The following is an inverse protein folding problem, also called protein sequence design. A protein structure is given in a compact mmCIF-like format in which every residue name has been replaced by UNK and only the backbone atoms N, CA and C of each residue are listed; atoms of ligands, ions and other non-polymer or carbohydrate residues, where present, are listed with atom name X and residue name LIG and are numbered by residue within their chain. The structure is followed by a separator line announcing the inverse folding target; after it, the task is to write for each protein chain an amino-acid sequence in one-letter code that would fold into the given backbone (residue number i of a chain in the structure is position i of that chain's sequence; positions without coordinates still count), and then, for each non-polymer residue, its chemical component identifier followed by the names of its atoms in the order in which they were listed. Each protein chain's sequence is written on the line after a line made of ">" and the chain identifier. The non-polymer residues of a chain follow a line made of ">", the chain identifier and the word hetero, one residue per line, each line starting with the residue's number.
data_IF_453707672549
#
_entry.id   IF_453707672549
#
_cell.length_a   1.000
_cell.length_b   1.000
_cell.length_c   1.000
_cell.angle_alpha   90.00
_cell.angle_beta   90.00
_cell.angle_gamma   90.00
#
_symmetry.space_group_name_H-M   'P 1'
#
loop_
_entity.id
_entity.type
_entity.pdbx_description
1 polymer ?
#
# COMPACT_ATOMS: atom_id res chain seq x y z
N UNK A 1 -32.35 49.35 26.73
CA UNK A 1 -31.44 48.72 26.70
C UNK A 1 -31.01 47.30 26.31
N UNK A 2 -30.56 46.64 26.01
CA UNK A 2 -30.76 45.22 25.40
C UNK A 2 -29.78 44.38 25.81
N UNK A 3 -29.05 43.93 26.93
CA UNK A 3 -28.37 43.50 27.57
C UNK A 3 -27.41 41.55 26.45
N UNK A 4 -27.19 42.02 25.70
CA UNK A 4 -26.72 40.44 24.70
C UNK A 4 -25.51 39.50 25.52
N UNK A 5 -26.34 38.98 26.07
CA UNK A 5 -25.38 37.44 26.88
C UNK A 5 -24.48 37.06 26.49
N UNK A 6 -23.11 36.77 26.45
CA UNK A 6 -21.88 35.90 26.26
C UNK A 6 -21.90 34.88 25.53
N UNK A 7 -21.84 34.46 24.06
CA UNK A 7 -21.87 33.64 23.49
C UNK A 7 -21.03 32.52 23.81
N UNK A 8 -21.15 30.93 24.03
CA UNK A 8 -20.31 30.20 25.01
C UNK A 8 -19.23 29.89 24.00
N UNK A 9 -17.73 30.79 24.56
CA UNK A 9 -16.41 29.57 23.62
C UNK A 9 -16.59 28.11 23.41
N UNK A 10 -16.67 27.64 22.08
CA UNK A 10 -16.62 26.44 21.20
C UNK A 10 -15.06 25.93 22.77
N UNK A 11 -15.70 25.19 23.51
CA UNK A 11 -14.22 24.20 23.41
C UNK A 11 -13.65 23.53 22.65
N UNK A 12 -12.54 23.75 21.87
CA UNK A 12 -11.79 22.63 21.46
C UNK A 12 -11.84 21.76 22.20
N UNK A 13 -12.44 20.40 22.24
CA UNK A 13 -11.75 19.36 22.39
C UNK A 13 -10.87 18.59 22.25
N UNK A 14 -9.40 18.93 22.29
CA UNK A 14 -8.43 18.42 21.62
C UNK A 14 -8.49 17.01 22.34
N UNK A 15 -8.56 15.98 21.94
CA UNK A 15 -8.14 14.27 22.38
C UNK A 15 -7.19 14.21 23.47
N UNK A 16 -7.64 13.73 24.43
CA UNK A 16 -6.51 13.41 25.67
C UNK A 16 -5.26 12.73 25.24
N UNK A 17 -5.86 12.00 24.23
CA UNK A 17 -5.43 10.76 24.34
C UNK A 17 -3.55 10.83 23.45
N UNK A 18 -2.77 10.57 24.16
CA UNK A 18 -1.53 10.46 23.67
C UNK A 18 -1.35 10.14 21.47
N UNK A 19 -0.63 10.82 21.28
CA UNK A 19 -1.05 10.41 19.97
C UNK A 19 -0.08 8.92 19.70
N UNK A 20 -0.43 7.48 19.24
CA UNK A 20 0.01 6.31 19.21
C UNK A 20 1.39 6.16 18.09
N UNK A 21 2.49 5.91 18.13
CA UNK A 21 3.25 5.78 17.49
C UNK A 21 3.88 4.82 17.11
N UNK A 22 2.80 4.05 16.23
CA UNK A 22 3.35 2.34 15.87
C UNK A 22 4.67 2.51 14.97
N UNK A 23 5.21 1.19 15.23
CA UNK A 23 5.63 0.70 14.31
C UNK A 23 5.63 0.42 12.99
N UNK A 24 6.50 1.15 11.97
CA UNK A 24 6.09 0.69 10.58
C UNK A 24 7.11 -0.64 9.75
N UNK A 25 7.03 -1.59 9.09
CA UNK A 25 7.48 -2.44 8.44
C UNK A 25 7.18 -2.07 6.99
N UNK A 26 8.69 -1.26 6.84
CA UNK A 26 8.67 -0.86 4.93
C UNK A 26 9.49 -1.91 4.28
N UNK A 27 8.47 -2.52 3.48
CA UNK A 27 9.39 -3.95 2.79
C UNK A 27 9.30 -3.66 1.36
N UNK A 28 10.23 -3.29 1.08
CA UNK A 28 11.17 -3.32 -0.73
C UNK A 28 11.38 -4.72 -1.14
N UNK A 29 10.51 -4.91 -2.53
CA UNK A 29 10.83 -6.35 -3.36
C UNK A 29 11.56 -5.58 -4.48
N UNK A 30 12.59 -6.58 -4.47
CA UNK A 30 13.40 -5.89 -5.33
C UNK A 30 14.28 -7.29 -6.44
N UNK A 31 13.89 -7.64 -7.57
CA UNK A 31 14.99 -8.37 -8.59
C UNK A 31 15.31 -7.76 -9.76
N UNK A 32 16.64 -7.36 -10.03
CA UNK A 32 17.11 -7.21 -11.27
C UNK A 32 16.98 -5.76 -11.38
N UNK A 33 17.37 -4.88 -10.82
CA UNK A 33 16.25 -3.29 -10.21
C UNK A 33 16.96 -2.44 -10.17
N UNK A 34 18.54 -2.27 -10.65
CA UNK A 34 19.23 -1.30 -10.46
C UNK A 34 18.68 0.27 -11.16
N UNK A 35 17.80 -0.24 -12.72
CA UNK A 35 17.70 1.27 -13.11
C UNK A 35 16.18 1.88 -12.27
N UNK A 36 15.64 1.17 -11.36
CA UNK A 36 14.58 1.91 -10.92
C UNK A 36 14.71 2.14 -9.44
N UNK A 37 15.50 1.22 -8.34
CA UNK A 37 15.37 1.22 -7.05
C UNK A 37 15.92 2.26 -6.55
N UNK A 38 16.70 3.24 -7.14
CA UNK A 38 16.91 4.22 -6.74
C UNK A 38 16.04 5.22 -6.14
N UNK A 39 15.05 5.54 -6.75
CA UNK A 39 13.59 6.44 -6.15
C UNK A 39 13.14 5.56 -5.02
N UNK A 40 12.73 4.37 -5.04
CA UNK A 40 12.21 3.87 -3.67
C UNK A 40 13.11 3.70 -2.84
N UNK A 41 14.44 3.64 -2.71
CA UNK A 41 15.54 3.65 -1.66
C UNK A 41 15.44 5.28 -1.16
N UNK A 42 15.89 6.15 -1.63
CA UNK A 42 15.35 7.49 -1.15
C UNK A 42 14.52 7.67 -0.82
N UNK A 43 13.51 7.45 -1.38
CA UNK A 43 11.77 7.88 -0.97
C UNK A 43 11.55 7.46 0.54
N UNK A 44 12.27 6.11 0.98
CA UNK A 44 11.86 5.47 2.21
C UNK A 44 12.85 5.53 3.36
N UNK A 45 14.10 6.12 2.65
CA UNK A 45 15.57 6.22 3.73
C UNK A 45 15.07 8.36 4.28
N UNK A 46 14.67 9.00 2.95
CA UNK A 46 14.13 10.44 3.74
C UNK A 46 13.16 10.90 4.83
N UNK A 47 12.54 9.40 4.70
CA UNK A 47 10.92 9.90 5.71
C UNK A 47 12.11 10.36 7.12
N UNK A 48 10.43 11.05 7.53
CA UNK A 48 11.22 11.72 9.55
C UNK A 48 10.36 11.36 10.33
N UNK A 49 9.81 10.36 10.27
CA UNK A 49 8.98 9.62 11.24
C UNK A 49 10.10 8.32 11.83
N UNK A 50 10.06 8.50 12.93
CA UNK A 50 11.30 7.54 13.62
C UNK A 50 11.63 5.72 13.74
N UNK A 51 9.85 5.43 13.66
CA UNK A 51 9.46 4.06 13.85
C UNK A 51 9.59 3.18 12.82
N UNK A 52 10.68 3.04 11.83
CA UNK A 52 10.36 2.48 11.04
C UNK A 52 11.14 1.26 10.56
N UNK A 53 10.94 0.35 10.40
CA UNK A 53 11.76 -0.95 10.21
C UNK A 53 12.03 -0.97 8.43
N UNK A 54 13.11 -0.86 8.14
CA UNK A 54 13.53 -1.21 6.69
C UNK A 54 13.83 -2.35 5.85
N UNK A 55 13.00 -2.92 5.60
CA UNK A 55 13.38 -4.38 4.52
C UNK A 55 13.46 -4.34 3.49
N UNK A 56 14.55 -4.81 3.03
CA UNK A 56 15.06 -5.21 1.46
C UNK A 56 14.92 -6.39 1.08
N UNK A 57 14.26 -6.87 0.51
CA UNK A 57 14.14 -8.74 0.14
C UNK A 57 14.62 -8.84 -1.50
N UNK A 58 15.41 -8.86 -1.70
CA UNK A 58 16.01 -9.59 -2.94
C UNK A 58 16.22 -10.77 -3.79
N UNK A 59 15.43 -11.17 -4.67
CA UNK A 59 15.16 -12.31 -5.30
C UNK A 59 16.55 -12.39 -5.61
N UNK A 60 17.74 -12.40 -5.30
CA UNK A 60 19.16 -13.18 -5.81
C UNK A 60 19.53 -12.04 -7.30
N UNK A 61 19.35 -11.04 -7.08
CA UNK A 61 19.60 -9.99 -8.13
C UNK A 61 21.19 -10.12 -8.80
N UNK A 62 21.56 -10.05 -10.02
CA UNK A 62 22.98 -10.00 -10.98
C UNK A 62 23.24 -8.72 -11.40
N UNK A 63 22.49 -7.51 -11.50
CA UNK A 63 22.71 -5.99 -11.78
C UNK A 63 23.50 -5.69 -10.52
N UNK A 64 23.71 -4.42 -10.93
CA UNK A 64 23.79 -2.91 -9.49
C UNK A 64 23.18 -3.44 -8.61
N UNK A 65 21.78 -4.11 -8.16
CA UNK A 65 20.82 -3.67 -7.30
C UNK A 65 21.35 -3.55 -5.85
N UNK A 66 21.90 -4.60 -5.35
CA UNK A 66 22.44 -5.07 -4.58
C UNK A 66 23.69 -4.00 -3.80
N UNK A 67 24.15 -3.19 -4.86
CA UNK A 67 25.30 -1.91 -4.75
C UNK A 67 24.64 -0.82 -4.21
N UNK A 68 23.73 -0.35 -5.04
CA UNK A 68 22.69 0.53 -5.04
C UNK A 68 21.93 0.65 -3.24
N UNK A 69 21.37 -0.52 -3.29
CA UNK A 69 21.43 -0.77 -1.67
C UNK A 69 21.85 -0.45 -0.85
N UNK A 70 23.10 -1.14 -0.67
CA UNK A 70 24.34 -0.32 0.55
C UNK A 70 24.12 0.53 0.54
N UNK A 71 24.57 1.37 -0.59
CA UNK A 71 24.86 3.02 -0.85
C UNK A 71 23.88 3.92 -0.31
N UNK A 72 22.55 3.35 -0.88
CA UNK A 72 22.00 4.98 -0.34
C UNK A 72 20.36 4.05 0.80
N UNK A 73 20.99 3.09 1.16
CA UNK A 73 20.14 2.51 2.46
C UNK A 73 20.85 1.36 3.35
N UNK A 74 21.93 2.35 3.93
CA UNK A 74 23.12 1.31 4.83
C UNK A 74 22.27 0.93 6.40
N UNK A 75 21.25 1.44 6.44
CA UNK A 75 20.05 1.19 7.45
C UNK A 75 19.33 0.04 7.29
N UNK A 76 18.96 -0.59 5.85
CA UNK A 76 17.75 -1.67 5.70
C UNK A 76 18.35 -3.13 6.24
N UNK A 77 17.86 -3.72 6.51
CA UNK A 77 18.20 -4.90 7.01
C UNK A 77 18.10 -5.64 5.36
N UNK A 78 19.16 -6.35 4.65
CA UNK A 78 18.75 -6.59 3.20
C UNK A 78 18.69 -8.17 3.41
N UNK A 79 18.18 -9.28 2.63
CA UNK A 79 17.91 -10.23 2.47
C UNK A 79 17.63 -10.71 0.62
N UNK A 80 19.17 -11.30 0.65
CA UNK A 80 19.41 -11.82 -1.18
C UNK A 80 18.73 -13.08 -1.00
N UNK A 81 17.86 -13.84 -1.34
CA UNK A 81 18.13 -15.23 -1.66
C UNK A 81 17.01 -15.48 -3.14
N UNK A 82 17.35 -16.40 -4.10
CA UNK A 82 16.07 -16.69 -4.96
C UNK A 82 14.99 -16.53 -4.38
N UNK A 83 13.52 -16.35 -5.01
CA UNK A 83 12.54 -16.47 -5.07
C UNK A 83 11.86 -17.05 -6.27
N UNK A 84 10.40 -17.52 -5.61
CA UNK A 84 9.39 -17.94 -6.89
C UNK A 84 8.71 -16.74 -7.58
N UNK A 85 8.76 -15.55 -7.53
CA UNK A 85 8.10 -14.54 -8.13
C UNK A 85 7.89 -13.48 -6.66
N UNK A 86 7.29 -12.79 -7.11
CA UNK A 86 6.91 -11.27 -6.47
C UNK A 86 6.64 -12.01 -4.75
N UNK A 87 5.38 -12.64 -5.62
CA UNK A 87 4.96 -12.30 -4.00
C UNK A 87 5.03 -13.78 -2.88
N UNK A 88 6.02 -14.51 -3.92
CA UNK A 88 7.18 -15.33 -2.38
C UNK A 88 8.43 -14.64 -1.85
N UNK A 89 8.56 -13.33 -2.48
CA UNK A 89 9.59 -12.26 -2.01
C UNK A 89 8.31 -11.30 -0.64
N UNK A 90 7.65 -11.07 -1.26
CA UNK A 90 6.54 -10.43 -0.17
C UNK A 90 5.96 -11.69 0.85
N UNK A 91 6.12 -12.74 0.81
CA UNK A 91 6.09 -13.26 1.83
C UNK A 91 7.44 -13.36 2.73
N UNK A 92 8.60 -13.67 2.11
CA UNK A 92 9.30 -13.80 3.10
C UNK A 92 9.85 -12.93 3.92
N UNK A 93 9.52 -11.22 2.95
CA UNK A 93 9.52 -9.89 3.73
C UNK A 93 8.35 -10.04 4.98
N UNK A 94 7.32 -10.40 4.74
CA UNK A 94 6.01 -10.68 6.06
C UNK A 94 6.97 -11.57 7.36
N UNK A 95 7.40 -12.17 6.71
CA UNK A 95 8.29 -13.41 7.97
C UNK A 95 9.15 -12.83 8.24
N UNK A 96 9.93 -11.80 8.32
CA UNK A 96 10.77 -10.86 8.47
C UNK A 96 10.26 -9.64 9.52
N UNK A 97 9.19 -8.95 8.87
CA UNK A 97 8.43 -7.92 9.51
C UNK A 97 8.63 -8.04 11.35
N UNK A 98 8.60 -7.03 11.80
CA UNK A 98 8.22 -6.79 13.52
C UNK A 98 7.68 -5.57 13.73
N UNK A 99 7.28 -4.99 13.08
CA UNK A 99 6.39 -3.71 13.15
C UNK A 99 4.91 -3.68 12.99
N UNK A 100 3.91 -2.76 13.71
CA UNK A 100 2.42 -3.17 14.08
C UNK A 100 2.02 -3.09 12.65
N UNK A 101 2.40 -2.55 11.77
CA UNK A 101 1.98 -2.62 10.69
C UNK A 101 3.21 -2.94 9.00
N UNK A 102 2.45 -3.61 8.28
CA UNK A 102 3.39 -4.03 7.53
C UNK A 102 2.71 -2.72 6.07
N UNK A 103 3.95 -2.37 5.36
CA UNK A 103 3.48 -1.63 4.25
C UNK A 103 4.61 -1.79 2.85
N UNK A 104 3.96 -2.41 1.74
CA UNK A 104 4.77 -3.02 0.68
C UNK A 104 5.30 -1.46 -0.73
N UNK A 105 6.47 -0.95 -0.56
CA UNK A 105 6.54 -0.06 -1.95
C UNK A 105 8.14 -1.04 -2.35
N UNK A 106 7.22 -1.59 -3.46
CA UNK A 106 8.20 -2.43 -4.44
C UNK A 106 9.31 -1.37 -5.36
N UNK A 107 10.46 -2.04 -5.64
CA UNK A 107 11.49 -1.47 -6.45
C UNK A 107 10.71 -0.67 -7.62
N UNK A 108 10.65 0.39 -7.47
CA UNK A 108 10.59 1.69 -8.93
C UNK A 108 9.41 2.52 -8.48
N UNK A 109 8.86 2.15 -7.39
CA UNK A 109 7.52 3.08 -6.56
C UNK A 109 8.53 3.94 -5.55
N UNK A 110 7.15 4.70 -4.75
CA UNK A 110 8.10 5.41 -3.99
C UNK A 110 7.01 6.01 -2.98
N UNK A 111 7.49 6.56 -1.99
CA UNK A 111 6.50 7.38 -0.72
C UNK A 111 6.60 8.92 -1.26
N UNK A 112 4.79 9.09 -0.96
CA UNK A 112 4.90 10.49 -1.90
C UNK A 112 5.81 11.87 -1.63
N UNK A 113 6.11 11.89 -0.22
CA UNK A 113 7.08 12.82 0.28
C UNK A 113 7.90 12.42 1.62
N UNK A 114 8.83 13.09 1.87
CA UNK A 114 9.99 12.56 3.45
C UNK A 114 8.87 12.60 4.47
N UNK A 115 7.57 13.29 4.36
CA UNK A 115 6.84 13.72 5.80
C UNK A 115 6.01 12.41 5.72
N UNK A 116 5.89 11.93 4.54
CA UNK A 116 4.23 10.79 4.06
C UNK A 116 3.92 9.70 5.41
N UNK A 117 4.95 9.31 5.85
CA UNK A 117 4.58 8.49 7.19
C UNK A 117 4.19 9.26 8.11
N UNK A 118 4.96 10.15 8.51
CA UNK A 118 4.93 11.06 10.14
C UNK A 118 3.29 11.52 9.41
N UNK A 119 2.79 12.06 8.56
CA UNK A 119 1.57 12.46 8.18
C UNK A 119 0.53 11.55 8.37
N UNK A 120 0.94 10.19 7.42
CA UNK A 120 -0.40 9.44 7.72
C UNK A 120 -0.61 8.96 9.16
N UNK A 121 0.48 8.68 9.87
CA UNK A 121 0.80 8.17 11.46
C UNK A 121 -0.51 9.31 12.07
N UNK A 122 0.17 10.54 11.95
CA UNK A 122 -0.51 12.13 12.96
C UNK A 122 -2.32 11.80 12.47
N UNK A 123 -2.31 11.40 11.14
CA UNK A 123 -3.98 11.58 10.65
C UNK A 123 -4.76 10.68 10.93
N UNK A 124 -3.99 9.03 11.40
CA UNK A 124 -4.73 8.14 11.27
C UNK A 124 -4.83 7.42 12.85
N UNK A 125 -3.62 7.47 13.14
CA UNK A 125 -3.48 7.08 14.69
C UNK A 125 -3.46 7.85 15.72
N UNK A 126 -4.57 8.56 15.98
CA UNK A 126 -4.73 10.02 17.01
C UNK A 126 -5.62 9.23 18.08
N UNK A 127 -6.16 7.95 17.54
CA UNK A 127 -7.59 7.88 17.94
C UNK A 127 -7.31 6.68 19.09
N UNK A 128 -8.29 5.85 20.31
CA UNK A 128 -7.87 5.15 21.65
C UNK A 128 -7.27 3.83 21.14
N UNK A 129 -7.02 3.32 19.80
CA UNK A 129 -6.77 2.32 19.17
C UNK A 129 -6.38 2.28 17.70
N UNK A 130 -5.32 1.21 17.57
CA UNK A 130 -4.40 1.48 16.47
C UNK A 130 -5.64 0.61 15.52
N UNK A 131 -6.01 1.38 14.12
CA UNK A 131 -6.57 1.30 13.26
C UNK A 131 -5.83 -0.21 12.37
N UNK A 132 -7.11 -1.05 12.07
CA UNK A 132 -6.66 -2.48 11.22
C UNK A 132 -5.79 -2.34 9.61
N UNK A 133 -6.63 -1.29 9.46
CA UNK A 133 -5.56 -0.56 8.08
C UNK A 133 -5.64 0.65 7.80
N UNK A 134 -4.17 1.39 7.49
CA UNK A 134 -4.14 2.80 6.74
C UNK A 134 -4.13 2.83 5.41
N UNK A 135 -4.74 3.49 4.72
CA UNK A 135 -5.11 3.78 3.47
C UNK A 135 -5.19 4.71 3.17
N UNK A 136 -4.49 5.15 1.67
CA UNK A 136 -4.28 6.74 1.05
C UNK A 136 -4.41 6.57 -0.39
N UNK A 137 -4.32 7.93 -1.20
CA UNK A 137 -4.12 7.72 -2.46
C UNK A 137 -3.00 7.79 -3.23
N UNK A 138 -3.00 7.03 -4.58
CA UNK A 138 -1.85 7.02 -5.69
C UNK A 138 -1.65 7.87 -6.30
N UNK A 139 -1.08 8.55 -6.47
CA UNK A 139 -0.20 9.26 -7.90
C UNK A 139 0.53 8.46 -8.88
N UNK A 140 0.77 8.21 -10.31
CA UNK A 140 1.12 7.65 -11.46
C UNK A 140 2.26 8.66 -11.70
N UNK A 141 3.60 8.16 -11.76
CA UNK A 141 4.91 8.88 -12.03
C UNK A 141 5.43 7.61 -13.93
N UNK A 142 6.20 8.29 -14.76
CA UNK A 142 6.70 7.67 -15.13
C UNK A 142 8.55 6.89 -15.21
N UNK A 143 8.91 6.47 -15.88
CA UNK A 143 10.37 5.60 -15.50
C UNK A 143 11.16 7.41 -15.40
N UNK A 144 11.14 8.68 -16.16
CA UNK A 144 11.80 9.93 -15.62
C UNK A 144 11.25 10.68 -14.41
N UNK A 145 10.05 10.45 -13.59
CA UNK A 145 9.70 10.66 -12.36
C UNK A 145 8.80 11.66 -12.99
N UNK A 146 7.85 12.03 -13.91
CA UNK A 146 6.88 12.93 -14.41
C UNK A 146 5.96 12.33 -13.22
N UNK A 147 5.39 13.84 -12.94
CA UNK A 147 3.64 12.72 -12.31
C UNK A 147 2.70 12.77 -13.45
N UNK A 148 2.18 11.66 -13.42
CA UNK A 148 1.39 11.53 -14.72
C UNK A 148 -0.43 11.75 -13.82
N UNK A 149 -0.49 11.99 -12.93
CA UNK A 149 -1.61 12.79 -11.86
C UNK A 149 -2.01 11.10 -11.14
N UNK A 150 -3.45 11.33 -10.52
CA UNK A 150 -4.27 10.59 -9.49
C UNK A 150 -4.57 9.31 -10.55
N UNK A 151 -4.04 8.10 -9.70
CA UNK A 151 -4.80 6.90 -10.53
C UNK A 151 -6.30 6.90 -10.46
N UNK A 152 -6.74 6.70 -11.32
CA UNK A 152 -8.17 6.68 -11.91
C UNK A 152 -8.97 5.68 -11.05
N UNK A 153 -8.66 4.72 -10.61
CA UNK A 153 -9.41 4.08 -9.33
C UNK A 153 -8.94 4.94 -8.12
N UNK A 154 -9.76 5.47 -7.98
CA UNK A 154 -9.91 5.77 -6.48
C UNK A 154 -9.98 5.69 -4.67
N UNK A 155 -9.78 5.70 -3.87
CA UNK A 155 -10.07 5.21 -2.85
C UNK A 155 -11.19 5.83 -2.06
N UNK A 156 -11.99 5.00 -1.48
CA UNK A 156 -13.22 5.91 -0.60
C UNK A 156 -13.10 6.08 0.57
N UNK A 157 -13.69 6.85 0.90
CA UNK A 157 -13.52 7.01 2.49
C UNK A 157 -14.15 6.27 3.35
N UNK A 158 -14.91 4.71 3.03
CA UNK A 158 -14.86 3.76 3.59
C UNK A 158 -14.61 2.59 2.83
N UNK A 159 -13.71 1.94 3.53
CA UNK A 159 -13.18 0.93 2.62
C UNK A 159 -13.29 -0.19 3.09
N UNK A 160 -14.09 -1.16 2.67
CA UNK A 160 -14.15 -2.70 3.62
C UNK A 160 -14.13 -3.83 2.06
N UNK A 161 -13.59 -4.98 2.85
CA UNK A 161 -13.59 -6.04 1.60
C UNK A 161 -14.46 -5.96 0.32
N UNK A 162 -15.95 -5.09 0.74
CA UNK A 162 -16.74 -5.29 -0.29
C UNK A 162 -16.61 -4.13 -1.35
N UNK A 163 -15.59 -3.17 -1.55
CA UNK A 163 -15.13 -1.88 -2.22
C UNK A 163 -14.43 -2.79 -3.21
N UNK A 164 -13.54 -3.50 -3.47
CA UNK A 164 -12.38 -4.55 -4.11
C UNK A 164 -13.79 -4.89 -5.21
N UNK A 165 -15.75 -5.20 -4.83
CA UNK A 165 -16.25 -5.69 -5.91
C UNK A 165 -15.85 -4.70 -7.52
N UNK A 166 -15.69 -3.51 -7.05
CA UNK A 166 -15.43 -2.42 -8.36
C UNK A 166 -13.94 -2.49 -8.82
N UNK A 167 -13.80 -3.10 -8.56
CA UNK A 167 -11.88 -2.97 -8.92
C UNK A 167 -10.77 -3.15 -7.63
N UNK A 168 -9.58 -2.95 -7.98
CA UNK A 168 -8.80 -2.58 -7.06
C UNK A 168 -8.61 -0.70 -6.69
N UNK A 169 -9.41 -0.45 -6.08
CA UNK A 169 -9.94 1.25 -5.42
C UNK A 169 -8.44 1.51 -4.96
N UNK A 170 -7.92 0.59 -4.04
CA UNK A 170 -6.76 1.41 -3.34
C UNK A 170 -5.54 0.24 -4.12
N UNK A 171 -4.52 1.14 -4.11
CA UNK A 171 -3.48 0.49 -4.95
C UNK A 171 -2.96 -0.12 -3.92
N UNK A 172 -2.14 -1.38 -4.06
CA UNK A 172 -1.21 -1.79 -3.29
C UNK A 172 0.00 -1.25 -2.34
N UNK A 173 0.49 -0.73 -3.25
CA UNK A 173 1.29 0.85 -2.68
C UNK A 173 1.42 1.78 -1.37
N UNK A 174 -0.42 1.59 -1.53
CA UNK A 174 -1.59 2.27 -0.55
C UNK A 174 -1.98 1.96 0.28
N UNK A 175 -1.71 1.01 0.57
CA UNK A 175 -2.67 -0.35 1.82
C UNK A 175 -1.65 -0.09 2.62
N UNK A 176 -1.71 -0.07 3.77
CA UNK A 176 -1.11 -0.63 5.26
C UNK A 176 -1.85 -1.37 6.11
N UNK A 177 -1.10 -2.30 5.92
CA UNK A 177 -2.23 -3.39 6.90
C UNK A 177 -1.65 -3.64 8.62
N UNK A 178 -2.57 -4.05 9.56
CA UNK A 178 -1.81 -4.55 10.76
C UNK A 178 -1.40 -5.88 10.54
N UNK A 179 0.29 -5.90 11.16
CA UNK A 179 0.62 -7.34 10.60
C UNK A 179 -0.02 -8.07 10.98
N UNK A 180 -0.17 -8.39 12.64
CA UNK A 180 -1.21 -9.36 12.71
C UNK A 180 -2.39 -9.78 12.05
N UNK A 181 -2.72 -9.15 11.14
CA UNK A 181 -4.01 -9.46 10.43
C UNK A 181 -3.41 -9.65 8.65
N UNK A 182 -2.31 -9.55 8.71
CA UNK A 182 -2.00 -9.89 6.87
C UNK A 182 -1.51 -11.39 7.26
N UNK A 183 -1.94 -12.37 6.45
CA UNK A 183 -1.95 -13.24 5.83
C UNK A 183 -0.53 -13.27 4.74
N UNK A 184 -0.10 -14.37 4.49
CA UNK A 184 0.82 -14.99 3.61
C UNK A 184 -0.12 -14.58 1.76
N UNK A 185 0.58 -13.96 1.08
CA UNK A 185 0.34 -14.27 -0.53
C UNK A 185 -0.29 -15.44 -0.73
N UNK A 186 -0.94 -15.61 -1.69
CA UNK A 186 -1.50 -16.91 -2.22
C UNK A 186 -0.94 -17.34 -3.26
N UNK A 187 0.23 -17.85 -3.53
CA UNK A 187 1.27 -17.86 -4.66
C UNK A 187 0.55 -19.06 -5.98
N UNK A 188 -0.84 -19.36 -5.95
CA UNK A 188 -1.36 -19.61 -6.70
C UNK A 188 -1.57 -19.08 -8.10
N UNK A 189 -2.03 -17.26 -7.56
CA UNK A 189 -1.54 -16.09 -8.27
C UNK A 189 -0.34 -15.73 -8.22
N UNK A 190 -0.09 -15.42 -9.43
CA UNK A 190 0.79 -15.13 -10.41
C UNK A 190 0.92 -13.18 -10.64
N UNK A 191 -0.31 -13.30 -10.86
CA UNK A 191 -0.01 -11.24 -10.97
C UNK A 191 -1.73 -10.50 -10.22
N UNK A 192 -1.88 -11.11 -9.24
CA UNK A 192 -3.22 -10.69 -8.75
C UNK A 192 -3.16 -11.21 -7.25
N UNK A 193 -2.39 -11.41 -6.55
CA UNK A 193 -2.59 -12.12 -5.08
C UNK A 193 -2.77 -10.93 -4.20
N UNK A 194 -1.90 -9.73 -4.55
CA UNK A 194 -2.25 -8.18 -4.10
C UNK A 194 -3.69 -8.10 -3.79
N UNK A 195 -4.72 -8.70 -4.85
CA UNK A 195 -5.76 -7.87 -4.30
C UNK A 195 -6.56 -8.99 -3.59
N UNK A 196 -6.34 -10.30 -3.98
CA UNK A 196 -6.90 -11.31 -2.66
C UNK A 196 -6.69 -11.18 -1.58
N UNK A 197 -4.74 -10.92 -1.25
CA UNK A 197 -4.76 -10.33 0.12
C UNK A 197 -5.22 -9.20 0.56
N UNK A 198 -5.35 -7.72 -0.04
CA UNK A 198 -5.91 -6.84 0.28
C UNK A 198 -7.67 -7.36 1.10
N UNK A 199 -8.23 -7.79 -0.05
CA UNK A 199 -9.83 -8.75 0.73
C UNK A 199 -9.56 -9.78 1.84
N UNK A 200 -8.50 -10.17 1.94
CA UNK A 200 -8.47 -11.09 3.16
C UNK A 200 -8.30 -10.42 4.45
N UNK A 201 -7.45 -9.48 4.68
CA UNK A 201 -7.27 -8.34 5.22
C UNK A 201 -8.02 -8.00 5.72
N UNK A 202 -8.93 -6.81 4.49
CA UNK A 202 -10.07 -6.29 4.84
C UNK A 202 -11.46 -7.01 5.27
N UNK A 203 -11.44 -8.12 5.40
CA UNK A 203 -12.27 -9.59 5.71
C UNK A 203 -12.40 -9.65 7.21
N UNK A 204 -11.00 -9.58 8.06
CA UNK A 204 -10.63 -9.28 9.11
C UNK A 204 -10.95 -8.43 9.83
N UNK A 205 -10.15 -6.99 9.18
CA UNK A 205 -10.37 -5.99 9.80
C UNK A 205 -11.52 -4.83 10.55
N UNK A 206 -11.78 -4.67 11.26
CA UNK A 206 -12.68 -4.32 12.00
C UNK A 206 -12.54 -2.28 11.68
N UNK A 207 -11.57 -1.70 11.93
CA UNK A 207 -11.34 -0.05 11.42
C UNK A 207 -10.08 -0.15 10.32
N UNK A 208 -10.70 0.84 9.47
CA UNK A 208 -9.89 1.14 8.27
C UNK A 208 -9.94 2.57 8.34
N UNK A 209 -9.14 3.34 7.91
CA UNK A 209 -8.50 4.68 8.11
C UNK A 209 -8.01 5.36 6.94
N UNK A 210 -8.64 6.52 6.45
CA UNK A 210 -8.29 7.16 5.16
C UNK A 210 -7.65 8.30 5.44
N UNK A 211 -6.30 8.26 4.96
CA UNK A 211 -5.86 9.57 4.31
C UNK A 211 -6.29 10.60 2.88
N UNK A 212 -6.65 11.29 3.36
CA UNK A 212 -7.08 12.24 1.24
C UNK A 212 -6.16 12.14 1.18
N UNK A 213 -4.96 11.88 1.14
CA UNK A 213 -3.68 12.32 0.57
C UNK A 213 -3.02 11.26 -0.29
N UNK A 214 -2.01 11.26 -1.54
CA UNK A 214 -1.49 10.74 -2.11
C UNK A 214 -0.29 10.55 -0.73
N UNK A 215 -0.10 8.95 -0.69
CA UNK A 215 0.97 8.26 0.27
C UNK A 215 1.82 7.51 -0.77
N UNK A 216 1.47 7.35 -2.05
CA UNK A 216 2.46 6.59 -2.93
C UNK A 216 2.90 6.82 -4.54
N UNK A 217 3.95 6.94 -4.73
CA UNK A 217 3.64 7.20 -6.54
C UNK A 217 4.39 5.88 -6.84
N UNK A 218 3.17 5.69 -7.93
CA UNK A 218 3.47 4.07 -8.47
C UNK A 218 4.12 4.26 -10.27
N UNK A 219 5.26 3.63 -10.03
CA UNK A 219 5.53 3.10 -11.52
C UNK A 219 4.72 3.24 -12.51
N UNK A 220 4.11 3.52 -13.76
CA UNK A 220 3.20 3.28 -14.50
C UNK A 220 3.87 1.86 -15.71
N UNK A 221 5.12 1.59 -15.30
CA UNK A 221 5.08 0.59 -16.03
C UNK A 221 5.31 -0.79 -15.76
N UNK A 222 4.23 -1.27 -14.82
CA UNK A 222 4.59 -2.47 -14.09
C UNK A 222 4.21 -3.98 -15.05
N UNK A 223 4.57 -4.66 -14.62
CA UNK A 223 4.75 -6.31 -14.86
C UNK A 223 3.68 -6.58 -15.44
N UNK A 224 2.09 -6.24 -14.57
CA UNK A 224 1.09 -6.39 -14.58
C UNK A 224 0.40 -5.88 -16.07
N UNK A 225 1.13 -4.95 -16.63
CA UNK A 225 0.61 -4.08 -17.72
C UNK A 225 1.38 -5.29 -19.10
N UNK A 226 2.20 -5.66 -18.99
CA UNK A 226 2.59 -6.83 -20.00
C UNK A 226 1.83 -7.97 -19.66
N UNK A 227 1.61 -8.21 -19.10
CA UNK A 227 1.11 -9.57 -18.78
C UNK A 227 -0.98 -9.45 -18.40
N UNK A 228 -1.49 -8.48 -19.14
CA UNK A 228 -2.92 -8.36 -18.92
C UNK A 228 -3.78 -9.29 -19.18
N UNK A 229 -3.77 -10.00 -20.15
CA UNK A 229 -4.88 -11.03 -20.23
C UNK A 229 -4.61 -12.44 -18.71
N UNK A 230 -3.41 -12.50 -18.23
CA UNK A 230 -3.29 -13.36 -17.53
C UNK A 230 -3.71 -12.62 -15.95
N UNK A 231 -3.44 -11.70 -15.97
CA UNK A 231 -3.98 -10.89 -14.59
C UNK A 231 -5.56 -10.54 -14.94
N UNK A 232 -6.61 -10.69 -15.76
CA UNK A 232 -8.38 -10.18 -15.54
C UNK A 232 -8.08 -11.82 -15.23
N UNK A 233 -7.66 -12.79 -16.12
CA UNK A 233 -8.22 -14.01 -15.59
C UNK A 233 -8.25 -14.39 -14.38
N UNK A 234 -6.78 -14.04 -13.58
CA UNK A 234 -6.46 -14.53 -12.02
C UNK A 234 -7.39 -13.63 -11.37
N UNK A 235 -7.66 -12.30 -11.39
CA UNK A 235 -8.69 -11.50 -10.76
C UNK A 235 -10.04 -12.22 -10.82
N UNK A 236 -10.53 -12.37 -11.96
CA UNK A 236 -12.17 -13.13 -12.15
C UNK A 236 -11.74 -14.42 -11.09
N UNK A 237 -10.96 -15.21 -11.14
CA UNK A 237 -10.97 -16.24 -10.31
C UNK A 237 -10.46 -15.77 -8.85
N UNK A 238 -10.15 -14.62 -8.14
CA UNK A 238 -10.15 -13.46 -7.23
C UNK A 238 -11.60 -13.32 -6.74
N UNK A 239 -12.19 -13.15 -7.67
CA UNK A 239 -13.84 -12.48 -7.41
C UNK A 239 -14.51 -13.22 -7.44
N UNK A 240 -14.28 -14.61 -7.67
CA UNK A 240 -15.30 -15.55 -7.87
C UNK A 240 -15.09 -16.13 -6.42
N UNK A 241 -14.25 -16.19 -5.77
CA UNK A 241 -13.63 -16.75 -4.67
C UNK A 241 -13.91 -15.79 -3.14
N UNK A 242 -14.05 -14.74 -3.42
CA UNK A 242 -14.61 -13.74 -2.54
C UNK A 242 -16.18 -13.52 -2.52
N UNK A 243 -16.79 -13.32 -3.83
CA UNK A 243 -17.94 -12.33 -4.27
C UNK A 243 -19.14 -13.31 -4.65
N UNK A 244 -18.58 -14.77 -5.17
CA UNK A 244 -19.42 -15.96 -5.95
C UNK A 244 -19.45 -15.63 -7.46
N UNK A 245 -20.09 -16.45 -8.01
CA UNK A 245 -19.72 -16.47 -9.12
C UNK A 245 -20.42 -15.14 -10.04
N UNK A 246 -21.74 -15.20 -10.00
CA UNK A 246 -23.21 -14.25 -10.45
C UNK A 246 -22.82 -13.20 -9.51
N UNK A 247 -22.22 -12.79 -8.62
CA UNK A 247 -21.56 -11.13 -8.48
C UNK A 247 -20.48 -10.99 -9.60
N UNK A 248 -19.68 -11.79 -9.61
CA UNK A 248 -18.53 -11.54 -10.55
C UNK A 248 -18.69 -11.25 -11.78
N UNK A 249 -19.54 -12.02 -12.41
CA UNK A 249 -19.91 -11.84 -13.89
C UNK A 249 -20.77 -10.45 -14.05
N UNK A 250 -21.82 -10.32 -13.12
CA UNK A 250 -22.31 -8.67 -13.27
C UNK A 250 -21.33 -7.69 -13.01
N UNK A 251 -20.27 -7.95 -12.12
CA UNK A 251 -19.60 -6.50 -12.21
C UNK A 251 -18.16 -6.61 -13.54
N UNK A 252 -17.96 -7.81 -14.21
CA UNK A 252 -17.27 -7.84 -15.16
C UNK A 252 -18.16 -7.38 -16.35
N UNK A 253 -19.56 -7.35 -16.36
CA UNK A 253 -20.41 -6.91 -17.66
C UNK A 253 -20.06 -5.38 -17.23
N UNK A 254 -20.35 -4.79 -15.71
CA UNK A 254 -20.62 -3.29 -15.73
C UNK A 254 -19.23 -2.63 -16.56
N UNK A 255 -17.99 -3.56 -15.83
CA UNK A 255 -16.21 -2.74 -16.28
C UNK A 255 -16.51 -2.70 -18.08
N UNK A 256 -17.02 -3.43 -18.78
CA UNK A 256 -17.24 -3.46 -20.19
C UNK A 256 -17.73 -2.38 -20.76
N UNK A 257 -19.10 -1.79 -19.86
CA UNK A 257 -19.55 -0.69 -20.27
C UNK A 257 -19.20 0.51 -19.83
N UNK A 258 -18.60 0.50 -18.73
CA UNK A 258 -17.56 1.59 -18.01
C UNK A 258 -16.49 2.04 -18.70
N UNK A 259 -16.03 0.82 -19.68
CA UNK A 259 -15.12 1.15 -20.43
C UNK A 259 -14.62 1.69 -21.86
N UNK A 260 -16.47 2.15 -22.11
CA UNK A 260 -16.70 2.52 -23.46
C UNK A 260 -17.22 4.26 -23.06
N UNK A 261 -17.33 4.74 -21.59
CA UNK A 261 -17.36 6.10 -21.56
C UNK A 261 -15.85 6.78 -20.99
#
# INVERSE_FOLDING_TARGET
>A
MVLLSPIPALRNNLSTHPMMQPHITIITICYNAAKTITRTLRSVTAQTYPHIQYLVIDGASKDNTLELVRDLAPQAEVYSEPDKGIYDAMNKGLDRATGDYVWYVNAGDALASPTTVEELVRATCSGPSLPDVLYGDTRLIDDQDQDLGLRRLRPPHQLTWKSFRSGMLVCHQAFIAKRILAPHYDLRYRFSADVDWCIRVLKRAQVTAFYPQPIALYLNEGTTTANHRTSLIERFHVMRRHYGLVMTILQHLRFLVDRKR
#
